data_IF_419617565617
#
_entry.id   IF_419617565617
#
_cell.length_a   1.000
_cell.length_b   1.000
_cell.length_c   1.000
_cell.angle_alpha   90.00
_cell.angle_beta   90.00
_cell.angle_gamma   90.00
#
_symmetry.space_group_name_H-M   'P 1'
#
loop_
_entity.id
_entity.type
_entity.pdbx_description
1 polymer ?
#
# COMPACT_ATOMS: atom_id res chain seq x y z
N UNK A 1 35.82 4.63 -43.42
CA UNK A 1 34.86 4.75 -44.59
C UNK A 1 34.98 3.13 -44.82
N UNK A 2 34.04 2.10 -44.56
CA UNK A 2 33.56 1.04 -45.26
C UNK A 2 32.34 0.48 -44.44
N UNK A 3 31.11 0.42 -44.73
CA UNK A 3 30.12 -0.37 -43.99
C UNK A 3 29.65 -1.37 -44.74
N UNK A 4 30.22 -2.62 -44.51
CA UNK A 4 29.12 -4.07 -45.41
C UNK A 4 27.80 -4.72 -44.61
N UNK A 5 27.05 -4.42 -45.67
CA UNK A 5 25.83 -4.93 -45.30
C UNK A 5 25.20 -5.38 -47.18
N UNK A 6 25.31 -6.74 -47.29
CA UNK A 6 24.78 -7.98 -48.15
C UNK A 6 23.34 -8.50 -47.63
N UNK A 7 22.34 -8.04 -48.32
CA UNK A 7 21.88 -8.89 -49.81
C UNK A 7 21.04 -10.22 -48.96
N UNK A 8 19.74 -10.35 -49.40
CA UNK A 8 19.12 -11.30 -50.67
C UNK A 8 17.80 -11.21 -50.46
N UNK A 9 17.21 -11.18 -51.29
CA UNK A 9 15.26 -11.02 -51.17
C UNK A 9 14.83 -12.94 -51.27
N UNK A 10 13.87 -12.97 -51.36
CA UNK A 10 12.76 -13.84 -52.06
C UNK A 10 13.00 -15.16 -52.15
N UNK A 11 11.55 -15.64 -51.89
CA UNK A 11 11.08 -17.22 -51.97
C UNK A 11 9.35 -17.16 -51.69
N UNK A 12 8.06 -16.86 -52.33
CA UNK A 12 7.51 -17.70 -53.30
C UNK A 12 6.34 -18.95 -52.81
N UNK A 13 5.31 -18.87 -53.04
CA UNK A 13 4.17 -19.46 -52.72
C UNK A 13 4.27 -20.96 -52.93
N UNK A 14 3.24 -21.43 -51.77
CA UNK A 14 2.06 -22.77 -52.48
C UNK A 14 1.65 -23.47 -51.20
N UNK A 15 0.17 -24.02 -51.55
CA UNK A 15 -0.26 -25.13 -51.30
C UNK A 15 -0.83 -25.31 -49.65
N UNK A 16 -2.21 -24.94 -49.60
CA UNK A 16 -3.33 -25.84 -49.57
C UNK A 16 -3.14 -27.27 -48.44
N UNK A 17 -4.63 -27.06 -47.95
CA UNK A 17 -4.71 -28.73 -47.50
C UNK A 17 -4.80 -29.29 -46.06
N UNK A 18 -5.87 -29.16 -44.91
CA UNK A 18 -5.89 -29.82 -44.00
C UNK A 18 -6.89 -31.17 -44.12
N UNK A 19 -6.66 -31.89 -42.90
CA UNK A 19 -7.29 -32.99 -43.39
C UNK A 19 -8.13 -32.88 -41.73
N UNK A 20 -9.33 -33.12 -42.30
CA UNK A 20 -10.18 -34.04 -40.76
C UNK A 20 -9.72 -34.88 -39.73
N UNK A 21 -9.81 -35.18 -38.47
CA UNK A 21 -9.88 -36.29 -38.02
C UNK A 21 -9.94 -35.86 -36.58
N UNK A 22 -10.36 -36.45 -35.40
CA UNK A 22 -11.49 -37.22 -35.08
C UNK A 22 -11.80 -37.01 -33.38
N UNK A 23 -12.88 -37.56 -33.63
CA UNK A 23 -13.61 -38.41 -32.38
C UNK A 23 -12.56 -37.88 -30.79
N UNK A 24 -13.20 -36.97 -29.94
CA UNK A 24 -13.48 -37.19 -28.34
C UNK A 24 -12.08 -37.89 -27.31
N UNK A 25 -11.93 -36.55 -26.60
CA UNK A 25 -11.99 -37.32 -25.26
C UNK A 25 -11.66 -35.89 -24.01
N UNK A 26 -12.52 -36.26 -22.95
CA UNK A 26 -12.56 -35.72 -21.57
C UNK A 26 -11.29 -35.22 -21.08
N UNK A 27 -11.15 -33.97 -20.93
CA UNK A 27 -10.05 -33.81 -20.22
C UNK A 27 -10.47 -32.47 -18.93
N UNK A 28 -10.83 -32.84 -17.64
CA UNK A 28 -11.19 -32.18 -16.44
C UNK A 28 -9.63 -31.35 -16.15
N UNK A 29 -10.13 -30.12 -16.53
CA UNK A 29 -9.27 -28.92 -16.34
C UNK A 29 -10.04 -27.95 -15.26
N UNK A 30 -9.66 -28.79 -13.88
CA UNK A 30 -10.08 -27.58 -12.90
C UNK A 30 -8.82 -26.42 -13.18
N UNK A 31 -9.22 -25.59 -13.94
CA UNK A 31 -8.54 -23.96 -13.97
C UNK A 31 -9.01 -23.39 -12.62
N UNK A 32 -8.00 -23.54 -11.84
CA UNK A 32 -7.85 -22.97 -10.28
C UNK A 32 -6.72 -21.98 -10.96
N UNK A 33 -7.63 -20.79 -11.71
CA UNK A 33 -6.96 -19.33 -11.73
C UNK A 33 -6.67 -18.68 -10.41
N UNK A 34 -5.54 -18.34 -9.88
CA UNK A 34 -5.75 -17.55 -8.53
C UNK A 34 -6.53 -16.51 -8.59
N UNK A 35 -7.77 -16.86 -7.63
CA UNK A 35 -8.39 -15.53 -7.66
C UNK A 35 -7.46 -14.62 -6.44
N UNK A 36 -6.89 -14.03 -7.65
CA UNK A 36 -6.29 -12.24 -6.75
C UNK A 36 -7.67 -11.73 -5.53
N UNK A 37 -6.93 -12.15 -4.70
CA UNK A 37 -7.94 -11.68 -3.27
C UNK A 37 -7.64 -10.57 -3.42
N UNK A 38 -8.82 -9.06 -3.51
CA UNK A 38 -8.48 -8.35 -4.12
C UNK A 38 -8.64 -7.67 -2.71
N UNK A 39 -7.24 -7.11 -1.98
CA UNK A 39 -7.24 -7.18 -0.50
C UNK A 39 -8.36 -5.76 -0.66
N UNK A 40 -9.27 -5.93 0.14
CA UNK A 40 -10.41 -4.39 0.43
C UNK A 40 -9.70 -2.95 1.08
N UNK A 41 -9.12 -2.44 0.02
CA UNK A 41 -8.37 -1.29 0.53
C UNK A 41 -9.37 -0.50 2.03
N UNK A 42 -8.76 0.49 2.91
CA UNK A 42 -9.40 1.08 3.51
C UNK A 42 -9.92 2.27 2.64
N UNK A 43 -11.17 2.87 3.25
CA UNK A 43 -11.87 3.99 2.84
C UNK A 43 -11.03 5.05 3.68
N UNK A 44 -10.16 5.75 2.82
CA UNK A 44 -9.34 6.68 3.28
C UNK A 44 -10.31 8.16 3.43
N UNK A 45 -9.90 9.24 4.14
CA UNK A 45 -10.72 10.64 3.95
C UNK A 45 -9.90 11.67 3.98
N UNK A 46 -10.13 12.61 2.97
CA UNK A 46 -8.69 13.59 2.59
C UNK A 46 -8.64 14.22 3.83
N UNK A 47 -7.63 14.72 4.43
CA UNK A 47 -7.63 15.45 5.62
C UNK A 47 -7.40 16.78 5.15
N UNK A 48 -8.02 17.44 6.36
CA UNK A 48 -8.66 18.92 6.16
C UNK A 48 -8.53 19.50 8.22
N UNK A 49 -7.64 20.56 8.06
CA UNK A 49 -8.32 21.20 9.67
C UNK A 49 -9.10 21.45 10.41
N UNK A 50 -10.31 21.01 9.38
CA UNK A 50 -11.60 21.08 10.28
C UNK A 50 -11.98 19.90 10.66
N UNK A 51 -11.35 18.25 9.87
CA UNK A 51 -11.76 17.19 10.02
C UNK A 51 -10.36 16.63 10.85
N UNK A 52 -9.17 16.97 11.11
CA UNK A 52 -8.39 16.99 12.24
C UNK A 52 -8.96 17.00 13.46
N UNK A 53 -8.61 16.55 14.18
CA UNK A 53 -8.74 16.22 16.12
C UNK A 53 -8.04 15.70 16.74
N UNK A 54 -7.47 15.61 18.06
CA UNK A 54 -6.83 14.73 18.87
C UNK A 54 -7.50 13.69 19.05
N UNK A 55 -6.54 12.78 18.66
CA UNK A 55 -7.10 11.05 18.67
C UNK A 55 -7.49 10.52 17.31
N UNK A 56 -7.43 11.57 16.65
CA UNK A 56 -7.38 10.94 15.28
C UNK A 56 -6.53 10.38 14.56
N UNK A 57 -6.63 9.36 13.86
CA UNK A 57 -6.03 8.38 13.11
C UNK A 57 -5.66 9.13 12.01
N UNK A 58 -3.85 8.89 11.67
CA UNK A 58 -3.61 9.44 10.18
C UNK A 58 -2.58 9.05 9.44
N UNK A 59 -2.64 8.57 8.59
CA UNK A 59 -1.70 8.23 7.32
C UNK A 59 -0.62 9.14 6.75
N UNK A 60 0.68 9.15 7.30
CA UNK A 60 1.75 10.39 7.23
C UNK A 60 2.76 9.42 6.71
N UNK A 61 3.56 10.90 5.68
CA UNK A 61 4.77 10.42 4.56
C UNK A 61 5.93 10.91 5.42
N UNK A 62 7.00 10.27 5.73
CA UNK A 62 8.07 10.90 6.27
C UNK A 62 9.26 9.96 5.46
N UNK A 63 10.03 11.51 4.76
CA UNK A 63 11.38 10.93 4.00
C UNK A 63 12.63 10.84 5.28
N UNK A 64 13.17 9.43 5.00
CA UNK A 64 14.17 9.05 5.77
C UNK A 64 15.49 8.53 5.11
N UNK A 65 16.44 7.68 5.47
CA UNK A 65 17.79 6.99 4.90
C UNK A 65 18.37 7.91 4.54
N UNK A 66 19.33 7.66 3.65
CA UNK A 66 21.03 8.17 3.62
C UNK A 66 20.20 9.52 2.68
N UNK A 67 20.44 10.72 3.33
CA UNK A 67 19.89 12.01 2.38
C UNK A 67 18.64 11.84 1.79
N UNK A 68 17.65 11.64 2.71
CA UNK A 68 16.26 11.52 2.65
C UNK A 68 15.78 11.57 1.54
N UNK A 69 15.93 10.16 0.93
CA UNK A 69 15.94 10.04 -0.23
C UNK A 69 14.46 8.81 -0.58
N UNK A 70 14.35 8.36 0.69
CA UNK A 70 13.04 6.94 0.98
C UNK A 70 12.10 7.87 1.34
N UNK A 71 11.12 7.26 0.92
CA UNK A 71 9.81 7.69 1.41
C UNK A 71 9.07 6.67 2.43
N UNK A 72 8.78 7.25 3.69
CA UNK A 72 8.18 6.27 4.66
C UNK A 72 6.85 6.27 4.68
N UNK A 73 5.86 5.12 4.87
CA UNK A 73 4.42 5.80 5.42
C UNK A 73 4.14 5.03 6.22
N UNK A 74 3.70 5.60 7.11
CA UNK A 74 3.59 5.29 8.99
C UNK A 74 1.56 6.16 9.52
N UNK A 75 1.40 5.31 10.15
CA UNK A 75 0.16 5.79 11.11
C UNK A 75 0.92 6.26 11.95
N UNK A 76 0.04 8.10 12.57
CA UNK A 76 0.11 8.56 13.58
C UNK A 76 -1.29 8.97 14.30
N UNK A 77 -1.03 8.81 15.44
CA UNK A 77 -2.16 9.14 16.16
C UNK A 77 -2.01 10.91 16.95
N UNK A 78 -2.93 11.71 16.72
CA UNK A 78 -3.01 12.88 16.84
C UNK A 78 -2.80 13.30 18.09
N UNK A 79 -2.04 13.93 18.97
CA UNK A 79 -1.98 14.26 20.35
C UNK A 79 -2.41 15.63 20.23
N UNK A 80 -1.97 16.38 19.34
CA UNK A 80 -1.86 18.14 19.46
C UNK A 80 -1.92 18.61 17.96
N UNK A 81 -1.82 20.10 17.92
CA UNK A 81 -1.74 21.22 16.85
C UNK A 81 -1.30 22.43 17.50
N UNK A 82 -0.50 22.97 17.24
CA UNK A 82 0.34 24.03 17.76
C UNK A 82 -0.76 25.89 17.35
N UNK A 83 -0.87 26.04 18.23
CA UNK A 83 -1.34 27.85 17.77
C UNK A 83 -1.43 28.16 16.53
N UNK A 84 -0.59 28.52 16.05
CA UNK A 84 0.11 28.76 14.62
C UNK A 84 -0.56 27.96 13.50
N UNK A 85 -1.16 26.65 13.62
CA UNK A 85 -2.17 25.96 12.96
C UNK A 85 -1.36 25.28 11.82
N UNK A 86 0.20 25.22 11.55
CA UNK A 86 1.00 24.58 11.08
C UNK A 86 1.73 23.48 11.22
N UNK A 87 1.70 22.99 12.36
CA UNK A 87 2.52 21.51 13.20
C UNK A 87 1.40 20.76 14.17
N UNK A 88 1.44 19.78 13.08
CA UNK A 88 0.73 18.34 14.27
C UNK A 88 1.59 17.83 14.91
N UNK A 89 1.02 17.70 15.91
CA UNK A 89 2.00 16.69 16.87
C UNK A 89 1.27 15.37 16.76
N UNK A 90 2.00 14.35 16.10
CA UNK A 90 1.71 12.72 16.39
C UNK A 90 2.67 11.86 17.20
N UNK A 91 1.86 10.73 17.40
CA UNK A 91 2.33 9.78 18.27
C UNK A 91 2.61 8.20 17.12
N UNK A 92 3.49 7.83 17.07
CA UNK A 92 3.85 6.97 15.85
C UNK A 92 3.28 5.97 16.71
N UNK A 93 2.63 4.87 15.49
CA UNK A 93 2.37 3.68 15.72
C UNK A 93 3.16 2.73 14.69
N UNK A 94 3.02 1.42 15.45
CA UNK A 94 3.92 0.32 14.68
C UNK A 94 2.67 -1.13 14.41
N UNK A 95 2.33 -1.54 13.11
CA UNK A 95 1.99 -2.46 12.97
C UNK A 95 2.43 -3.90 14.18
N UNK A 96 1.76 -4.78 14.60
CA UNK A 96 1.95 -6.03 14.79
C UNK A 96 2.10 -7.50 14.53
N UNK A 97 0.80 -7.27 13.57
CA UNK A 97 0.54 -7.98 12.66
C UNK A 97 1.01 -8.10 11.21
N UNK A 98 0.73 -8.96 10.72
CA UNK A 98 0.90 -9.46 8.83
C UNK A 98 -0.02 -8.78 8.17
N UNK A 99 -1.11 -8.54 8.26
CA UNK A 99 -2.12 -7.73 7.51
C UNK A 99 -2.39 -6.76 7.79
N UNK A 100 -1.47 -5.74 8.64
CA UNK A 100 -1.52 -4.56 8.60
C UNK A 100 -3.05 -4.13 8.98
N UNK A 101 -3.40 -4.75 10.53
CA UNK A 101 -4.89 -4.01 11.06
C UNK A 101 -4.48 -3.48 12.31
N UNK A 102 -3.51 -4.20 12.74
CA UNK A 102 -3.72 -3.97 14.34
C UNK A 102 -2.39 -3.68 14.88
N UNK A 103 -2.78 -2.10 15.33
CA UNK A 103 -1.28 -1.27 15.70
C UNK A 103 -1.09 -1.22 17.48
N UNK A 104 -0.16 -0.77 17.50
CA UNK A 104 0.50 -0.22 19.04
C UNK A 104 1.14 1.16 18.80
N UNK A 105 0.44 1.68 20.40
CA UNK A 105 2.03 3.02 20.14
C UNK A 105 3.01 2.37 20.66
N UNK A 106 3.88 3.12 19.74
CA UNK A 106 5.65 3.18 20.04
C UNK A 106 5.90 3.78 21.09
N UNK A 107 6.05 3.68 22.34
CA UNK A 107 6.76 4.33 23.65
C UNK A 107 7.93 5.48 22.56
N UNK A 108 7.54 6.72 23.38
CA UNK A 108 8.90 8.18 22.90
C UNK A 108 9.21 8.47 21.30
N UNK A 109 8.20 7.49 20.30
CA UNK A 109 8.23 7.64 19.29
C UNK A 109 6.68 9.06 18.73
N UNK A 110 7.45 10.37 19.39
CA UNK A 110 6.09 11.57 19.46
C UNK A 110 6.93 12.20 17.97
N UNK A 111 6.57 12.72 17.16
CA UNK A 111 7.15 13.70 15.97
C UNK A 111 6.08 14.82 15.49
N UNK A 112 6.83 15.61 14.96
CA UNK A 112 5.74 16.96 14.45
C UNK A 112 5.82 16.70 12.89
N UNK A 113 4.56 17.22 11.96
CA UNK A 113 4.74 16.54 10.86
C UNK A 113 3.84 18.17 10.94
N UNK A 114 3.81 18.43 9.01
CA UNK A 114 2.73 19.47 8.57
C UNK A 114 1.82 19.05 7.98
N UNK A 115 0.74 19.72 7.41
CA UNK A 115 -0.35 18.99 6.66
C UNK A 115 -0.58 18.95 5.67
N UNK A 116 0.83 18.66 4.78
CA UNK A 116 1.38 18.40 3.44
C UNK A 116 1.75 17.09 3.85
N UNK A 117 2.51 16.94 5.00
CA UNK A 117 3.01 15.25 4.90
C UNK A 117 1.76 14.29 5.20
N UNK A 118 0.77 14.58 5.67
CA UNK A 118 -0.66 13.56 5.75
C UNK A 118 -1.23 13.23 3.89
N UNK A 119 -1.09 11.68 4.29
CA UNK A 119 -2.06 11.44 3.23
C UNK A 119 -3.00 11.76 3.29
N UNK A 120 -3.19 10.90 4.78
CA UNK A 120 -4.86 10.63 4.88
C UNK A 120 -5.49 10.54 6.04
N UNK A 121 -6.65 11.02 6.14
CA UNK A 121 -7.17 10.82 7.85
C UNK A 121 -7.94 9.10 7.72
N UNK A 122 -7.50 7.90 8.30
CA UNK A 122 -7.74 7.17 8.54
C UNK A 122 -9.32 6.18 9.43
N UNK A 123 -9.94 6.09 9.40
CA UNK A 123 -11.38 5.25 9.81
C UNK A 123 -10.66 5.79 11.56
N UNK A 124 -12.08 5.36 12.42
CA UNK A 124 -11.59 5.37 13.99
C UNK A 124 -11.37 3.50 13.91
N UNK A 125 -10.25 3.34 14.32
CA UNK A 125 -9.96 1.72 14.95
C UNK A 125 -11.08 1.49 16.17
N UNK A 126 -11.17 0.00 16.52
CA UNK A 126 -11.76 -0.69 17.75
C UNK A 126 -10.52 -0.58 18.25
N UNK A 127 -10.37 -0.07 20.05
CA UNK A 127 -9.81 -0.38 20.70
C UNK A 127 -9.57 -1.70 21.70
N UNK A 128 -8.45 -2.37 21.78
CA UNK A 128 -8.95 -3.77 22.35
C UNK A 128 -7.50 -3.72 23.37
N UNK A 129 -7.53 -4.57 24.50
CA UNK A 129 -6.13 -4.78 25.07
C UNK A 129 -5.38 -6.16 24.75
N UNK A 130 -4.15 -6.22 24.30
CA UNK A 130 -3.79 -7.49 23.93
C UNK A 130 -2.09 -7.30 24.43
N UNK A 131 -2.30 -8.02 25.83
CA UNK A 131 -1.24 -8.79 26.02
C UNK A 131 -0.82 -7.56 27.63
N UNK A 132 -1.51 -6.74 28.13
CA UNK A 132 -1.88 -5.58 28.85
C UNK A 132 -0.97 -4.34 28.07
N UNK A 133 -1.31 -4.24 26.95
CA UNK A 133 -1.33 -3.13 25.44
C UNK A 133 -2.41 -2.82 25.05
N UNK A 134 -2.64 -1.72 25.06
CA UNK A 134 -3.71 -0.76 24.06
C UNK A 134 -3.41 -1.27 22.66
N UNK A 135 -4.22 -1.27 21.76
CA UNK A 135 -4.01 -2.12 20.35
C UNK A 135 -5.10 -1.18 19.33
N UNK A 136 -4.78 -0.55 18.61
CA UNK A 136 -5.92 0.18 17.64
C UNK A 136 -5.78 -0.87 16.34
N UNK A 137 -7.33 -1.74 16.41
CA UNK A 137 -7.51 -2.40 15.21
C UNK A 137 -8.57 -1.89 14.24
N UNK A 138 -8.41 -1.88 12.69
CA UNK A 138 -8.75 -1.13 11.68
C UNK A 138 -9.33 -2.33 11.11
N UNK A 139 -10.70 -2.06 10.48
CA UNK A 139 -11.50 -3.11 9.88
C UNK A 139 -10.60 -3.46 8.49
N UNK A 140 -10.16 -2.93 7.80
CA UNK A 140 -9.26 -3.18 6.55
C UNK A 140 -7.72 -2.00 6.97
N UNK A 141 -6.63 -3.49 5.93
CA UNK A 141 -5.48 -2.83 6.10
C UNK A 141 -5.22 -1.74 5.53
N UNK A 142 -4.19 -1.18 6.21
CA UNK A 142 -3.68 0.33 6.55
C UNK A 142 -2.64 0.13 5.57
N UNK A 143 -2.35 0.51 4.09
CA UNK A 143 -1.14 1.09 3.34
C UNK A 143 0.13 1.61 3.69
N UNK A 144 0.64 1.06 4.89
CA UNK A 144 2.02 1.41 5.26
C UNK A 144 3.15 0.75 4.63
N UNK A 145 4.44 1.58 4.97
CA UNK A 145 5.89 1.00 3.98
C UNK A 145 6.45 1.50 5.11
N UNK A 146 7.06 0.44 5.69
CA UNK A 146 7.99 0.67 7.11
C UNK A 146 9.21 0.60 6.92
N UNK A 147 10.02 1.25 7.51
CA UNK A 147 12.14 1.20 7.20
C UNK A 147 12.03 -0.43 8.22
N UNK A 148 12.67 -1.34 7.07
CA UNK A 148 12.71 -2.71 8.04
C UNK A 148 14.27 -2.58 8.57
#
# INVERSE_FOLDING_TARGET
MVEPGKSVTAINEDSESEPEVDELLTNDDSNDEPVEEVEEEAEYFAPDWGNLANGSFVLVKIFGGSRKKTEYRYIGMVQGMNEDGNEIELQGLKSTDQERKLFVVVEGDEFTTEMSDIIALLPQPTTSEVNGKISYEFEKAIDIYEMK
#
